data_IF_619370103744
#
_entry.id   IF_619370103744
#
_cell.length_a   1.000
_cell.length_b   1.000
_cell.length_c   1.000
_cell.angle_alpha   90.00
_cell.angle_beta   90.00
_cell.angle_gamma   90.00
#
_symmetry.space_group_name_H-M   'P 1'
#
loop_
_entity.id
_entity.type
_entity.pdbx_description
1 polymer ?
#
# COMPACT_ATOMS: atom_id res chain seq x y z
N UNK A 1 -2.31 56.72 6.53
CA UNK A 1 -1.71 55.72 5.30
C UNK A 1 -2.47 54.12 5.63
N UNK A 2 -3.42 53.88 4.63
CA UNK A 2 -4.53 52.69 5.07
C UNK A 2 -4.29 51.85 4.49
N UNK A 3 -3.75 50.57 5.23
CA UNK A 3 -2.85 49.58 4.73
C UNK A 3 -4.28 49.00 4.19
N UNK A 4 -4.48 48.59 2.86
CA UNK A 4 -5.33 47.99 1.56
C UNK A 4 -4.78 46.39 2.32
N UNK A 5 -5.85 45.52 2.75
CA UNK A 5 -6.00 43.86 2.94
C UNK A 5 -6.09 43.83 1.01
N UNK A 6 -5.25 42.58 1.03
CA UNK A 6 -5.30 42.31 -0.07
C UNK A 6 -6.54 41.18 0.05
N UNK A 7 -7.31 42.04 -1.20
CA UNK A 7 -9.01 40.44 -1.41
C UNK A 7 -8.20 39.22 -1.55
N UNK A 8 -9.05 38.25 -0.76
CA UNK A 8 -8.71 36.59 -1.43
C UNK A 8 -9.12 36.48 -2.85
N UNK A 9 -7.66 35.02 -3.76
CA UNK A 9 -7.71 35.23 -5.09
C UNK A 9 -9.17 34.50 -5.13
N UNK A 10 -10.02 34.97 -6.32
CA UNK A 10 -11.09 34.77 -6.73
C UNK A 10 -11.32 33.07 -6.98
N UNK A 11 -12.22 32.60 -7.07
CA UNK A 11 -12.41 30.78 -6.94
C UNK A 11 -12.09 30.50 -7.90
N UNK A 12 -11.47 29.79 -8.24
CA UNK A 12 -11.31 28.92 -9.87
C UNK A 12 -12.40 28.79 -10.55
N UNK A 13 -12.06 29.78 -11.65
CA UNK A 13 -13.52 29.13 -13.04
C UNK A 13 -13.76 27.50 -12.91
N UNK A 14 -15.09 27.61 -12.78
CA UNK A 14 -15.77 26.30 -12.95
C UNK A 14 -15.36 26.09 -14.88
N UNK A 15 -14.61 24.67 -14.93
CA UNK A 15 -13.98 24.48 -15.95
C UNK A 15 -12.61 24.68 -16.12
N UNK A 16 -11.98 24.74 -14.96
CA UNK A 16 -10.44 24.55 -14.90
C UNK A 16 -9.47 23.08 -14.46
N UNK A 17 -8.94 22.12 -15.54
CA UNK A 17 -9.05 21.14 -15.37
C UNK A 17 -7.42 20.95 -14.12
N UNK A 18 -7.62 21.74 -13.08
CA UNK A 18 -6.10 21.74 -12.58
C UNK A 18 -5.66 20.34 -11.83
N UNK A 19 -4.34 20.37 -12.33
CA UNK A 19 -3.74 19.16 -12.42
C UNK A 19 -2.57 20.03 -12.15
N UNK A 20 -1.46 18.94 -11.32
CA UNK A 20 0.11 19.10 -11.16
C UNK A 20 0.74 17.69 -11.03
N UNK A 21 1.76 17.91 -11.57
CA UNK A 21 2.40 16.72 -11.75
C UNK A 21 4.09 16.97 -10.90
N UNK A 22 4.03 16.52 -9.72
CA UNK A 22 5.28 16.78 -9.21
C UNK A 22 6.56 15.89 -9.06
N UNK A 23 7.84 16.02 -10.04
CA UNK A 23 8.58 15.33 -10.20
C UNK A 23 9.51 14.94 -9.30
N UNK A 24 9.77 13.43 -8.64
CA UNK A 24 10.88 13.08 -8.02
C UNK A 24 10.49 14.19 -6.48
N UNK A 25 9.27 13.33 -5.91
CA UNK A 25 9.06 14.39 -4.77
C UNK A 25 8.88 13.31 -3.69
N UNK A 26 9.17 11.85 -3.58
CA UNK A 26 9.41 10.91 -2.95
C UNK A 26 10.62 10.65 -3.31
N UNK A 27 11.62 10.20 -2.26
CA UNK A 27 13.05 9.76 -2.42
C UNK A 27 12.76 8.30 -3.41
N UNK A 28 13.58 7.63 -3.56
CA UNK A 28 14.07 6.43 -4.18
C UNK A 28 13.90 5.22 -2.82
N UNK A 29 15.09 5.34 -2.00
CA UNK A 29 14.32 5.20 -0.49
C UNK A 29 13.13 5.27 0.52
N UNK A 30 12.46 5.82 0.06
CA UNK A 30 11.11 5.97 0.71
C UNK A 30 10.20 5.34 -0.67
N UNK A 31 10.28 5.37 -1.75
CA UNK A 31 9.64 4.35 -2.33
C UNK A 31 10.03 3.43 -2.10
N UNK A 32 10.76 2.74 -1.79
CA UNK A 32 11.48 1.35 -1.43
C UNK A 32 10.99 0.84 0.04
N UNK A 33 10.53 1.77 1.12
CA UNK A 33 10.20 1.74 2.11
C UNK A 33 8.97 1.04 1.71
N UNK A 34 8.49 2.36 1.40
CA UNK A 34 6.28 1.99 1.33
C UNK A 34 6.03 0.58 0.54
N UNK A 35 7.19 0.23 -0.85
CA UNK A 35 7.06 -0.99 -1.61
C UNK A 35 7.45 -2.09 -0.31
N UNK A 36 7.94 -2.18 0.34
CA UNK A 36 8.58 -3.20 1.35
C UNK A 36 7.27 -3.42 2.24
N UNK A 37 6.89 -2.56 3.00
CA UNK A 37 5.19 -2.22 3.76
C UNK A 37 4.25 -3.31 2.76
N UNK A 38 4.12 -2.44 1.23
CA UNK A 38 3.15 -3.47 0.56
C UNK A 38 3.19 -4.71 0.26
N UNK A 39 4.57 -5.52 -0.18
CA UNK A 39 4.64 -6.14 -0.25
C UNK A 39 4.90 -7.33 0.82
N UNK A 40 5.21 -6.69 2.01
CA UNK A 40 4.58 -7.23 3.61
C UNK A 40 3.26 -7.46 4.14
N UNK A 41 2.48 -6.45 3.31
CA UNK A 41 1.48 -6.68 4.15
C UNK A 41 0.16 -6.41 3.54
N UNK A 42 0.09 -6.44 1.96
CA UNK A 42 -0.59 -6.38 1.12
C UNK A 42 -1.76 -7.19 1.41
N UNK A 43 -3.47 -7.17 1.08
CA UNK A 43 -4.37 -7.84 1.22
C UNK A 43 -5.15 -7.82 -0.11
N UNK A 44 -5.98 -8.85 -0.86
CA UNK A 44 -6.59 -8.52 -1.99
C UNK A 44 -7.49 -7.51 -2.10
N UNK A 45 -7.42 -6.56 -2.87
CA UNK A 45 -8.27 -5.31 -3.44
C UNK A 45 -9.45 -5.75 -3.73
N UNK A 46 -10.62 -4.80 -3.17
CA UNK A 46 -12.19 -5.30 -3.77
C UNK A 46 -12.06 -5.11 -5.11
N UNK A 47 -11.28 -4.98 -6.02
CA UNK A 47 -11.39 -5.00 -7.81
C UNK A 47 -10.50 -5.94 -8.08
N UNK A 48 -10.69 -7.08 -9.02
CA UNK A 48 -10.18 -8.19 -9.71
C UNK A 48 -8.29 -7.32 -10.27
N UNK A 49 -7.40 -8.73 -9.78
CA UNK A 49 -6.47 -8.03 -10.00
C UNK A 49 -5.17 -7.24 -9.36
N UNK A 50 -6.20 -6.53 -7.75
CA UNK A 50 -5.60 -5.50 -7.23
C UNK A 50 -5.02 -5.94 -5.82
N UNK A 51 -3.95 -5.67 -5.42
CA UNK A 51 -3.70 -5.75 -4.22
C UNK A 51 -3.57 -4.44 -3.42
N UNK A 52 -4.34 -4.35 -2.15
CA UNK A 52 -3.98 -3.12 -1.07
C UNK A 52 -3.44 -3.13 0.35
N UNK A 53 -2.65 -2.18 0.66
CA UNK A 53 -2.34 -2.01 2.06
C UNK A 53 -3.11 -0.74 2.66
N UNK A 54 -3.96 -0.79 3.58
CA UNK A 54 -4.36 0.55 3.87
C UNK A 54 -3.81 0.60 5.75
N UNK A 55 -3.93 1.74 5.84
CA UNK A 55 -3.50 2.26 7.34
C UNK A 55 -3.92 1.68 8.43
N UNK A 56 -5.39 1.08 8.29
CA UNK A 56 -6.11 0.56 9.23
C UNK A 56 -5.63 -0.73 9.35
N UNK A 57 -5.59 -1.73 8.23
CA UNK A 57 -5.38 -2.62 8.18
C UNK A 57 -3.86 -3.20 8.68
N UNK A 58 -2.33 -2.08 8.32
CA UNK A 58 -1.64 -2.25 9.09
C UNK A 58 -1.70 -1.99 11.41
N UNK A 59 -2.59 -1.24 11.11
CA UNK A 59 -2.81 -1.34 12.74
C UNK A 59 -3.34 -2.65 13.06
N UNK A 60 -4.64 -2.79 12.80
CA UNK A 60 -5.42 -3.78 13.04
C UNK A 60 -4.38 -5.37 12.88
N UNK A 61 -3.28 -5.86 12.04
CA UNK A 61 -2.84 -6.62 12.14
C UNK A 61 -1.50 -6.72 12.92
N UNK A 62 -1.48 -5.89 14.12
CA UNK A 62 0.14 -5.81 14.55
C UNK A 62 1.02 -5.31 14.01
N UNK A 63 0.79 -4.45 12.78
CA UNK A 63 1.68 -4.50 11.84
C UNK A 63 2.19 -2.36 12.38
N UNK A 64 1.59 -1.91 13.22
CA UNK A 64 1.42 -0.27 13.57
C UNK A 64 2.81 0.16 13.46
N UNK A 65 3.89 -0.20 13.44
CA UNK A 65 4.91 -0.12 13.29
C UNK A 65 5.73 0.46 12.20
N UNK A 66 5.31 -0.34 11.08
CA UNK A 66 5.29 0.26 9.47
C UNK A 66 4.33 1.41 8.75
N UNK A 67 3.76 1.84 10.19
CA UNK A 67 3.16 3.38 9.88
C UNK A 67 4.49 4.20 9.64
N UNK A 68 5.29 4.07 10.13
CA UNK A 68 6.14 5.08 9.98
C UNK A 68 6.51 6.03 9.31
N UNK A 69 6.89 5.40 7.97
CA UNK A 69 7.49 5.93 6.71
C UNK A 69 5.77 7.28 6.10
N UNK A 70 5.24 6.68 6.25
CA UNK A 70 3.92 7.34 6.11
C UNK A 70 3.66 8.83 6.35
N UNK A 71 4.24 8.79 8.11
CA UNK A 71 4.14 9.97 8.70
C UNK A 71 4.43 11.50 7.91
N UNK A 72 5.50 11.25 7.77
CA UNK A 72 6.46 12.53 6.93
C UNK A 72 5.66 12.65 4.93
N UNK A 73 5.71 11.31 4.44
CA UNK A 73 4.87 11.09 3.04
C UNK A 73 3.67 11.79 3.48
N UNK A 74 2.70 11.76 4.40
CA UNK A 74 1.08 11.98 4.35
C UNK A 74 1.28 13.89 5.09
N UNK A 75 2.18 14.06 5.47
CA UNK A 75 2.78 15.29 6.04
C UNK A 75 2.83 16.71 4.37
N UNK A 76 3.98 15.90 3.83
CA UNK A 76 3.98 16.72 2.72
C UNK A 76 3.05 16.42 1.72
N UNK A 77 2.05 15.67 1.71
CA UNK A 77 1.74 15.52 0.13
C UNK A 77 0.03 16.15 0.71
N UNK A 78 0.14 16.67 1.97
CA UNK A 78 -0.85 17.29 2.00
C UNK A 78 -0.37 18.69 2.19
N UNK A 79 0.83 18.94 2.54
CA UNK A 79 1.16 20.61 1.75
C UNK A 79 1.28 20.72 1.02
N UNK A 80 1.61 19.84 -0.01
CA UNK A 80 1.53 19.91 -1.51
C UNK A 80 0.49 20.43 -1.78
N UNK A 81 -0.89 19.18 -1.69
CA UNK A 81 -1.80 19.84 -2.31
C UNK A 81 -2.25 21.14 -1.77
N UNK A 82 -2.73 21.42 -0.91
CA UNK A 82 -2.64 22.67 -0.12
C UNK A 82 -2.13 23.80 -1.22
N UNK A 83 -0.80 23.59 -0.88
CA UNK A 83 -0.05 24.60 -2.03
C UNK A 83 -0.48 24.82 -3.63
N UNK A 84 -0.92 23.55 -4.05
CA UNK A 84 -1.00 23.50 -5.39
C UNK A 84 -2.55 24.08 -5.72
N UNK A 85 -3.70 23.88 -4.96
CA UNK A 85 -4.95 24.88 -4.61
C UNK A 85 -4.97 25.78 -4.03
N UNK A 86 -4.43 26.55 -3.28
CA UNK A 86 -4.07 27.64 -2.48
C UNK A 86 -4.84 27.67 -1.27
N UNK A 87 -5.23 26.35 -0.59
CA UNK A 87 -6.07 26.18 0.61
C UNK A 87 -5.52 25.79 1.76
N UNK A 88 -4.67 26.34 2.37
CA UNK A 88 -4.03 25.62 3.22
C UNK A 88 -4.56 25.78 4.72
N UNK A 89 -4.13 24.83 5.51
CA UNK A 89 -4.90 24.48 6.36
C UNK A 89 -6.10 23.75 6.47
N UNK A 90 -6.32 23.73 5.18
CA UNK A 90 -8.19 23.38 5.20
C UNK A 90 -8.36 21.99 5.14
N UNK A 91 -7.02 21.03 4.86
CA UNK A 91 -7.53 19.91 4.32
C UNK A 91 -7.23 19.10 5.30
N UNK A 92 -8.33 17.65 5.40
CA UNK A 92 -7.88 16.43 6.23
C UNK A 92 -7.24 15.50 5.49
N UNK A 93 -6.90 14.21 5.56
CA UNK A 93 -6.52 13.36 5.14
C UNK A 93 -7.70 12.15 5.41
N UNK A 94 -8.61 11.66 4.40
CA UNK A 94 -9.65 11.21 4.00
C UNK A 94 -9.49 9.57 4.15
N UNK A 95 -8.11 9.13 3.53
CA UNK A 95 -7.87 7.73 3.15
C UNK A 95 -6.57 7.75 3.10
N UNK A 96 -5.42 6.92 3.10
CA UNK A 96 -4.10 6.35 2.69
C UNK A 96 -4.11 5.19 2.33
N UNK A 97 -3.77 4.61 1.06
CA UNK A 97 -3.58 3.40 0.76
C UNK A 97 -2.26 3.28 0.14
N UNK A 98 -1.51 1.78 -0.18
CA UNK A 98 -0.69 1.50 -0.75
C UNK A 98 -1.53 0.41 -1.50
N UNK A 99 -1.46 0.95 -3.02
CA UNK A 99 -2.10 0.12 -3.78
C UNK A 99 -1.49 -0.50 -5.05
N UNK A 100 -1.71 -2.00 -5.69
CA UNK A 100 -0.88 -2.30 -6.53
C UNK A 100 -1.82 -2.87 -7.62
N UNK A 101 -1.67 -2.42 -8.64
CA UNK A 101 -2.74 -3.06 -9.90
C UNK A 101 -1.69 -3.84 -10.81
N UNK A 102 -1.81 -5.14 -10.75
CA UNK A 102 -1.25 -5.89 -11.21
C UNK A 102 -1.86 -6.48 -12.98
N UNK A 103 -1.13 -7.28 -13.57
CA UNK A 103 -1.74 -7.40 -14.75
C UNK A 103 -3.31 -7.76 -15.12
N UNK A 104 -4.20 -7.31 -15.91
CA UNK A 104 -5.28 -7.26 -16.33
C UNK A 104 -6.08 -6.12 -15.29
N UNK A 105 -5.64 -5.55 -14.50
CA UNK A 105 -6.40 -4.53 -13.70
C UNK A 105 -6.50 -3.01 -14.52
N UNK A 106 -7.58 -2.76 -14.45
CA UNK A 106 -8.05 -1.51 -14.83
C UNK A 106 -8.86 -0.94 -14.01
N UNK A 107 -9.46 0.51 -14.35
CA UNK A 107 -10.61 0.88 -13.74
C UNK A 107 -11.07 2.45 -15.00
N UNK A 108 -12.18 1.82 -15.64
CA UNK A 108 -13.11 3.02 -16.06
C UNK A 108 -13.22 4.50 -15.57
N UNK A 109 -14.17 4.92 -16.70
CA UNK A 109 -13.79 6.44 -16.62
C UNK A 109 -14.48 6.42 -15.13
N UNK A 110 -13.96 7.73 -14.58
CA UNK A 110 -14.45 7.98 -13.32
C UNK A 110 -14.15 9.18 -12.31
N UNK A 111 -15.09 10.11 -11.78
CA UNK A 111 -14.43 10.92 -10.63
C UNK A 111 -14.14 10.02 -9.30
N UNK A 112 -13.75 10.64 -8.34
CA UNK A 112 -12.78 10.14 -7.09
C UNK A 112 -14.54 10.50 -6.21
N UNK A 113 -15.41 11.54 -6.55
CA UNK A 113 -16.65 11.57 -5.74
C UNK A 113 -17.84 11.12 -6.13
N UNK A 114 -17.46 10.37 -6.98
CA UNK A 114 -18.83 10.06 -7.63
C UNK A 114 -19.53 9.31 -7.23
N UNK A 115 -19.66 8.69 -6.03
CA UNK A 115 -20.98 8.13 -5.12
C UNK A 115 -20.95 8.50 -4.08
N UNK A 116 -22.58 8.81 -3.14
CA UNK A 116 -22.82 9.32 -2.38
C UNK A 116 -21.72 9.26 -0.74
N UNK A 117 -21.12 8.29 -0.35
CA UNK A 117 -19.84 7.88 0.25
C UNK A 117 -18.78 8.55 0.23
N UNK A 118 -18.58 8.90 -1.07
CA UNK A 118 -17.69 9.48 -1.28
C UNK A 118 -17.22 11.18 -1.33
N UNK A 119 -19.03 11.81 -2.06
CA UNK A 119 -18.88 12.74 -2.26
C UNK A 119 -18.34 14.22 -1.02
N UNK A 120 -17.57 13.85 -0.41
CA UNK A 120 -16.55 14.98 0.69
C UNK A 120 -14.85 14.58 -0.03
N UNK A 121 -15.06 13.99 -1.14
CA UNK A 121 -13.63 13.78 -1.52
C UNK A 121 -13.51 15.48 -2.09
N UNK A 122 -12.37 16.39 -2.01
CA UNK A 122 -11.57 17.21 -2.32
C UNK A 122 -10.75 17.70 -3.33
N UNK A 123 -10.06 16.84 -2.94
CA UNK A 123 -8.48 16.75 -3.97
C UNK A 123 -7.70 15.06 -3.93
N UNK A 124 -7.24 14.59 -4.95
CA UNK A 124 -6.46 13.37 -4.82
C UNK A 124 -5.04 13.52 -5.04
N UNK A 125 -3.93 12.49 -4.44
CA UNK A 125 -2.76 12.80 -4.95
C UNK A 125 -2.25 10.74 -5.20
N UNK A 126 -1.79 10.47 -6.23
CA UNK A 126 -1.51 9.22 -6.68
C UNK A 126 0.11 9.58 -6.59
N UNK A 127 0.65 8.67 -5.65
CA UNK A 127 2.14 8.78 -6.11
C UNK A 127 3.01 7.61 -6.93
N UNK A 128 3.88 7.62 -7.11
CA UNK A 128 4.52 6.05 -8.58
C UNK A 128 5.41 5.71 -7.27
N UNK A 129 5.24 4.25 -7.33
CA UNK A 129 6.32 4.04 -6.15
C UNK A 129 7.31 2.80 -7.09
N UNK A 130 7.02 2.51 -8.30
CA UNK A 130 8.08 2.11 -9.10
C UNK A 130 7.72 2.85 -10.68
N UNK A 131 9.02 1.96 -11.73
CA UNK A 131 8.81 2.73 -13.01
C UNK A 131 8.13 2.55 -14.13
N UNK A 132 7.18 3.12 -14.72
CA UNK A 132 6.42 2.68 -15.97
C UNK A 132 7.29 2.67 -17.31
N UNK A 133 7.46 1.52 -18.25
CA UNK A 133 7.95 0.52 -18.88
C UNK A 133 9.51 0.47 -18.68
N UNK A 134 9.55 0.35 -17.51
CA UNK A 134 10.61 -0.88 -16.83
C UNK A 134 10.06 -1.88 -15.86
N UNK A 135 8.70 -1.46 -14.91
CA UNK A 135 8.68 -2.41 -14.03
C UNK A 135 7.22 -2.83 -13.76
N UNK A 136 6.25 -2.25 -14.99
CA UNK A 136 5.04 -2.24 -15.47
C UNK A 136 5.25 -1.80 -16.65
N UNK A 137 3.92 -1.83 -17.38
CA UNK A 137 3.55 -1.98 -19.15
C UNK A 137 1.84 -1.12 -18.38
N UNK A 138 1.63 -0.24 -19.22
CA UNK A 138 0.22 -0.12 -19.47
C UNK A 138 0.11 0.63 -17.90
N UNK A 139 -1.32 0.67 -17.19
CA UNK A 139 -1.67 1.05 -15.85
C UNK A 139 -1.37 2.89 -16.25
N UNK A 140 -1.85 3.37 -17.26
CA UNK A 140 -1.15 4.97 -17.40
C UNK A 140 -2.82 5.70 -16.69
N UNK A 141 -2.61 6.50 -15.82
CA UNK A 141 -3.67 7.36 -15.75
C UNK A 141 -3.76 8.00 -16.43
N UNK A 142 -5.00 8.00 -17.26
CA UNK A 142 -5.24 8.94 -18.33
C UNK A 142 -6.67 9.80 -17.48
N UNK A 143 -6.83 11.32 -18.13
CA UNK A 143 -8.23 11.94 -17.87
C UNK A 143 -8.49 12.85 -19.17
N UNK A 144 -9.91 12.40 -19.19
CA UNK A 144 -10.81 12.56 -20.53
C UNK A 144 -10.61 14.14 -20.97
N UNK A 145 -10.44 14.89 -20.37
CA UNK A 145 -10.28 16.42 -20.64
C UNK A 145 -9.32 17.28 -20.30
N UNK A 146 -8.59 18.45 -20.56
CA UNK A 146 -7.84 19.02 -20.35
C UNK A 146 -6.43 18.40 -20.23
N UNK A 147 -5.22 19.14 -19.79
CA UNK A 147 -3.99 19.01 -19.86
C UNK A 147 -3.26 19.17 -18.65
N UNK A 148 -2.27 18.09 -18.14
CA UNK A 148 -1.89 16.68 -19.26
C UNK A 148 -3.08 15.95 -19.43
N UNK A 149 -3.53 15.52 -20.37
CA UNK A 149 -4.37 14.35 -20.41
C UNK A 149 -4.07 12.85 -19.96
N UNK A 150 -2.77 12.80 -20.01
CA UNK A 150 -1.63 11.70 -18.97
C UNK A 150 -0.67 12.30 -18.72
N UNK A 151 0.03 11.02 -18.20
CA UNK A 151 1.19 11.14 -17.61
C UNK A 151 2.22 9.83 -17.46
N UNK A 152 3.34 9.62 -18.06
CA UNK A 152 3.91 8.33 -17.81
C UNK A 152 5.31 8.62 -16.57
N UNK A 153 4.93 8.11 -15.23
CA UNK A 153 5.50 8.35 -14.74
C UNK A 153 6.56 7.41 -14.09
N UNK A 154 7.52 8.38 -13.36
CA UNK A 154 8.51 7.22 -12.79
C UNK A 154 8.35 7.27 -11.17
N UNK A 155 9.09 6.26 -10.73
CA UNK A 155 9.43 6.16 -8.93
C UNK A 155 9.58 7.81 -8.91
N UNK A 156 8.88 7.75 -7.28
CA UNK A 156 8.93 9.26 -7.03
C UNK A 156 7.61 10.56 -7.19
N UNK A 157 7.46 10.26 -8.73
CA UNK A 157 6.28 10.98 -9.08
C UNK A 157 5.05 11.35 -8.35
N UNK A 158 4.49 12.56 -8.26
CA UNK A 158 3.01 12.74 -7.65
C UNK A 158 2.37 13.49 -8.70
N UNK A 159 1.06 12.88 -9.07
CA UNK A 159 -0.18 13.58 -9.53
C UNK A 159 -1.00 14.11 -8.60
N UNK A 160 -1.83 15.31 -8.49
CA UNK A 160 -2.27 15.78 -7.91
C UNK A 160 -3.30 16.72 -8.52
N UNK A 161 -4.49 16.23 -8.49
CA UNK A 161 -5.71 16.78 -9.36
C UNK A 161 -6.91 17.28 -7.45
N UNK A 162 -8.22 17.82 -8.72
CA UNK A 162 -9.16 17.77 -8.04
C UNK A 162 -10.18 16.16 -7.60
N UNK A 163 -11.05 16.28 -7.38
CA UNK A 163 -11.49 14.98 -6.71
C UNK A 163 -13.08 14.79 -7.63
N UNK A 164 -13.40 15.67 -7.88
CA UNK A 164 -14.89 16.41 -9.12
C UNK A 164 -14.64 15.66 -10.42
N UNK A 165 -15.52 15.78 -10.94
CA UNK A 165 -15.93 16.02 -12.62
C UNK A 165 -14.85 16.49 -13.51
N UNK A 166 -14.62 17.55 -12.53
CA UNK A 166 -13.38 18.39 -13.56
C UNK A 166 -12.11 17.79 -14.01
N UNK A 167 -11.70 16.65 -13.11
CA UNK A 167 -11.08 15.75 -13.33
C UNK A 167 -11.22 14.13 -13.69
N UNK A 168 -12.21 13.54 -14.41
CA UNK A 168 -12.49 12.82 -14.65
C UNK A 168 -11.65 12.15 -15.68
N UNK A 169 -10.94 10.79 -14.86
CA UNK A 169 -10.03 9.77 -15.10
C UNK A 169 -10.45 8.38 -15.13
N UNK A 170 -9.45 7.66 -15.88
CA UNK A 170 -9.33 6.35 -15.70
C UNK A 170 -7.84 5.55 -15.17
N UNK A 171 -7.89 4.35 -14.97
CA UNK A 171 -6.61 3.73 -15.62
C UNK A 171 -6.43 2.31 -16.41
N UNK A 172 -5.97 2.42 -17.76
CA UNK A 172 -6.32 1.53 -18.76
C UNK A 172 -5.67 0.55 -18.17
N UNK A 173 -5.63 -0.85 -18.74
CA UNK A 173 -5.15 -2.07 -18.35
C UNK A 173 -3.80 -2.13 -18.33
N UNK A 174 -3.34 -2.57 -16.86
CA UNK A 174 -1.84 -3.06 -16.81
C UNK A 174 -1.41 -4.50 -17.55
N UNK A 175 -0.40 -4.23 -18.72
CA UNK A 175 -0.39 -5.00 -19.72
C UNK A 175 0.72 -6.09 -18.98
N UNK A 176 1.87 -5.61 -18.77
CA UNK A 176 2.78 -6.21 -17.98
C UNK A 176 3.38 -5.65 -16.53
N UNK A 177 3.75 -6.43 -16.05
CA UNK A 177 4.22 -6.32 -14.40
C UNK A 177 2.95 -5.60 -13.52
N UNK A 178 3.34 -4.72 -12.73
CA UNK A 178 2.43 -4.92 -11.56
C UNK A 178 2.42 -3.06 -11.13
N UNK A 179 1.50 -1.99 -11.54
CA UNK A 179 2.07 -1.22 -11.02
C UNK A 179 1.34 -0.20 -9.94
N UNK A 180 2.22 0.36 -8.35
CA UNK A 180 2.42 0.15 -7.45
C UNK A 180 2.84 2.12 -7.12
N UNK A 181 1.62 2.31 -6.69
CA UNK A 181 1.09 3.57 -5.96
C UNK A 181 0.72 3.69 -4.81
N UNK A 182 1.26 4.91 -4.32
CA UNK A 182 0.26 5.67 -2.55
C UNK A 182 -0.34 6.55 -3.38
N UNK A 183 -1.44 5.92 -2.49
CA UNK A 183 -3.08 6.92 -3.40
C UNK A 183 -3.33 8.11 -1.84
N UNK A 184 -3.81 8.97 -2.32
CA UNK A 184 -4.33 9.89 -0.84
C UNK A 184 -5.60 10.23 -1.20
N UNK A 185 -7.01 10.49 -0.91
CA UNK A 185 -8.00 11.37 -0.57
C UNK A 185 -7.64 11.92 0.11
N UNK A 186 -7.89 13.90 0.09
CA UNK A 186 -8.35 14.34 0.89
C UNK A 186 -9.59 14.99 1.27
N UNK A 187 -10.29 15.85 2.49
CA UNK A 187 -11.93 16.46 2.44
C UNK A 187 -10.93 17.63 3.25
N UNK A 188 -12.53 18.22 3.10
CA UNK A 188 -12.51 19.77 3.36
C UNK A 188 -13.74 19.33 4.91
N UNK A 189 -13.93 18.14 5.18
CA UNK A 189 -14.87 17.84 6.25
C UNK A 189 -14.01 16.85 7.06
N UNK A 190 -14.20 17.07 8.62
CA UNK A 190 -13.03 16.70 9.47
C UNK A 190 -13.68 15.64 10.02
N UNK A 191 -15.27 15.14 9.88
CA UNK A 191 -15.64 14.18 10.15
C UNK A 191 -15.32 13.27 9.32
N UNK A 192 -14.54 13.23 8.23
CA UNK A 192 -14.27 11.98 7.33
C UNK A 192 -12.97 11.98 7.76
N UNK A 193 -11.89 12.79 8.78
CA UNK A 193 -10.26 12.28 8.90
C UNK A 193 -10.00 11.25 9.02
N UNK A 194 -9.58 10.45 8.38
CA UNK A 194 -8.73 9.19 8.87
C UNK A 194 -7.66 8.63 10.69
N UNK A 195 -7.34 9.50 10.85
CA UNK A 195 -6.26 9.91 12.02
C UNK A 195 -7.39 8.93 13.03
N UNK A 196 -8.37 9.89 13.56
CA UNK A 196 -8.90 9.29 14.64
C UNK A 196 -9.33 7.85 14.55
N UNK A 197 -9.67 7.57 13.51
CA UNK A 197 -9.74 6.00 13.35
C UNK A 197 -8.91 5.50 13.50
N UNK A 198 -7.47 5.89 12.67
CA UNK A 198 -6.34 5.06 12.85
C UNK A 198 -5.99 4.95 14.25
N UNK A 199 -6.10 6.19 15.42
CA UNK A 199 -5.35 6.02 16.77
C UNK A 199 -5.99 5.24 17.34
N UNK A 200 -7.65 4.88 17.12
CA UNK A 200 -8.91 4.32 17.92
C UNK A 200 -8.12 2.72 17.81
N UNK A 201 -7.26 2.46 16.35
CA UNK A 201 -6.76 0.99 16.32
C UNK A 201 -5.82 0.83 17.23
N UNK A 202 -4.83 1.33 16.87
CA UNK A 202 -2.86 1.74 17.72
C UNK A 202 -3.48 1.69 19.11
N UNK A 203 -4.59 2.49 19.54
CA UNK A 203 -4.46 2.12 20.82
C UNK A 203 -5.05 1.25 21.33
N UNK A 204 -6.08 0.54 20.88
CA UNK A 204 -6.84 -0.92 21.20
C UNK A 204 -5.96 -2.05 20.84
N UNK A 205 -4.84 -2.13 20.05
CA UNK A 205 -3.77 -3.30 20.33
C UNK A 205 -2.79 -3.01 21.31
N UNK A 206 -2.47 -1.67 21.91
CA UNK A 206 -1.82 -1.59 22.71
C UNK A 206 -2.49 -1.60 24.26
N UNK A 207 -3.29 -1.86 24.34
CA UNK A 207 -4.61 -2.32 25.61
C UNK A 207 -4.44 -3.63 25.71
N UNK A 208 -4.98 -4.58 24.85
CA UNK A 208 -4.82 -5.78 24.80
C UNK A 208 -3.67 -6.45 25.33
N UNK A 209 -3.05 -5.89 26.17
CA UNK A 209 -0.98 -6.05 26.30
C UNK A 209 -1.33 -6.67 27.49
N UNK A 210 -1.31 -8.03 27.88
CA UNK A 210 -0.33 -8.09 29.34
C UNK A 210 0.78 -8.63 29.66
N UNK A 211 2.01 -8.11 30.16
CA UNK A 211 3.20 -7.66 30.71
C UNK A 211 4.29 -8.62 30.11
N UNK A 212 3.66 -10.29 30.29
CA UNK A 212 4.17 -11.81 30.63
C UNK A 212 5.22 -12.17 28.88
N UNK A 213 4.36 -11.95 28.37
CA UNK A 213 4.74 -12.28 26.59
C UNK A 213 5.62 -11.31 25.62
N UNK A 214 6.75 -11.07 25.77
CA UNK A 214 7.36 -10.07 25.02
C UNK A 214 7.51 -11.12 23.54
N UNK A 215 6.54 -10.06 22.74
CA UNK A 215 6.30 -10.21 21.25
C UNK A 215 5.46 -9.42 20.53
N UNK A 216 5.82 -7.83 20.97
CA UNK A 216 4.78 -6.74 20.70
C UNK A 216 4.69 -6.26 19.19
N UNK A 217 5.57 -7.04 17.98
CA UNK A 217 5.91 -6.81 17.00
C UNK A 217 5.44 -8.21 16.01
N UNK A 218 4.93 -9.09 16.45
CA UNK A 218 4.53 -10.42 15.71
C UNK A 218 3.36 -10.09 14.93
N UNK A 219 2.97 -9.96 13.72
CA UNK A 219 2.09 -9.66 13.08
C UNK A 219 1.15 -10.76 13.53
N UNK A 220 -0.37 -10.53 13.40
CA UNK A 220 -1.53 -11.16 13.54
C UNK A 220 -2.62 -11.10 12.11
N UNK A 221 -2.33 -12.13 11.20
CA UNK A 221 -2.88 -12.21 10.34
C UNK A 221 -4.33 -11.95 10.34
N UNK A 222 -5.04 -11.04 9.38
CA UNK A 222 -6.45 -10.81 9.13
C UNK A 222 -7.05 -12.71 8.98
N UNK A 223 -8.65 -12.27 8.65
CA UNK A 223 -8.92 -13.56 7.65
C UNK A 223 -8.57 -13.92 6.85
N UNK A 224 -8.19 -15.14 6.21
CA UNK A 224 -7.37 -15.69 5.09
C UNK A 224 -8.03 -15.02 3.82
N UNK A 225 -9.32 -15.53 4.21
CA UNK A 225 -10.28 -14.53 2.73
C UNK A 225 -9.43 -13.43 2.37
N UNK A 226 -9.25 -12.60 3.15
CA UNK A 226 -8.21 -10.96 2.31
C UNK A 226 -7.47 -11.41 2.01
N UNK A 227 -6.35 -12.91 2.07
CA UNK A 227 -5.46 -12.91 1.18
C UNK A 227 -5.13 -13.44 0.20
N UNK A 228 -6.78 -14.31 -0.05
CA UNK A 228 -7.07 -14.60 -1.25
C UNK A 228 -7.34 -13.93 -2.54
N UNK A 229 -6.75 -14.17 -3.47
CA UNK A 229 -6.75 -13.36 -4.91
C UNK A 229 -7.31 -14.08 -5.82
N UNK A 230 -8.46 -13.87 -6.07
CA UNK A 230 -9.15 -14.61 -6.95
C UNK A 230 -9.00 -14.20 -8.46
N UNK A 231 -9.04 -15.11 -9.29
CA UNK A 231 -8.68 -14.49 -10.86
C UNK A 231 -9.07 -15.57 -11.98
N UNK A 232 -10.65 -14.93 -12.28
CA UNK A 232 -11.82 -15.66 -12.91
C UNK A 232 -12.27 -17.36 -12.02
N UNK A 233 -12.02 -18.44 -12.52
CA UNK A 233 -12.53 -19.55 -12.04
C UNK A 233 -11.25 -19.92 -10.92
N UNK A 234 -10.56 -19.56 -10.40
CA UNK A 234 -9.29 -19.87 -9.60
C UNK A 234 -8.78 -18.38 -8.96
N UNK A 235 -7.87 -19.02 -7.70
CA UNK A 235 -7.20 -17.95 -6.91
C UNK A 235 -6.51 -18.71 -6.42
N UNK A 236 -5.45 -17.59 -5.58
CA UNK A 236 -3.81 -18.28 -5.04
C UNK A 236 -3.83 -17.10 -3.40
N UNK A 237 -3.24 -17.97 -2.51
CA UNK A 237 -2.93 -16.78 -1.46
C UNK A 237 -1.77 -15.77 -1.91
N UNK A 238 -2.07 -14.49 -1.50
CA UNK A 238 -1.04 -13.89 -1.95
C UNK A 238 -0.05 -13.52 -1.20
N UNK A 239 0.18 -14.07 -0.09
CA UNK A 239 1.33 -14.94 0.97
C UNK A 239 2.02 -15.75 0.35
N UNK A 240 1.60 -16.78 -0.12
CA UNK A 240 2.06 -17.78 -0.54
C UNK A 240 2.91 -17.49 -1.63
N UNK A 241 2.31 -17.01 -2.79
CA UNK A 241 2.62 -16.40 -4.11
C UNK A 241 3.94 -15.52 -3.72
N UNK A 242 3.78 -14.87 -2.63
CA UNK A 242 5.10 -13.81 -2.67
C UNK A 242 6.32 -14.53 -1.85
N UNK A 243 5.93 -15.32 -0.88
CA UNK A 243 7.27 -16.35 -0.64
C UNK A 243 7.87 -17.17 -1.48
N UNK A 244 6.62 -17.39 -2.71
CA UNK A 244 7.30 -17.99 -3.75
C UNK A 244 8.57 -17.45 -4.44
N UNK A 245 7.86 -16.35 -5.13
CA UNK A 245 8.46 -15.43 -5.80
C UNK A 245 9.80 -14.91 -5.33
N UNK A 246 10.20 -14.90 -3.94
CA UNK A 246 11.28 -15.16 -3.10
C UNK A 246 12.28 -16.43 -2.87
N UNK A 247 11.46 -16.90 -3.36
CA UNK A 247 12.34 -18.46 -3.80
C UNK A 247 12.55 -19.03 -2.45
N UNK A 248 10.97 -19.08 -1.40
CA UNK A 248 10.58 -20.00 -0.76
C UNK A 248 9.67 -20.52 -0.64
N UNK A 249 9.06 -21.65 0.13
CA UNK A 249 7.65 -22.36 -0.05
C UNK A 249 7.57 -22.34 1.56
N UNK A 250 6.03 -22.51 2.57
CA UNK A 250 5.88 -22.50 3.84
C UNK A 250 5.59 -24.34 4.03
N UNK A 251 6.42 -24.45 4.87
CA UNK A 251 6.02 -26.11 5.71
C UNK A 251 5.48 -25.96 7.52
N UNK A 252 4.34 -26.90 7.67
CA UNK A 252 4.45 -26.74 8.82
C UNK A 252 5.71 -27.26 9.91
N UNK A 253 5.58 -26.60 11.19
CA UNK A 253 6.26 -26.62 11.70
C UNK A 253 5.86 -27.95 13.05
N UNK A 254 5.26 -28.69 12.98
CA UNK A 254 4.95 -29.86 13.40
C UNK A 254 6.04 -31.08 12.96
N UNK A 255 6.77 -31.66 14.30
CA UNK A 255 7.99 -32.51 13.43
C UNK A 255 7.57 -33.77 12.71
N UNK A 256 8.05 -34.34 11.80
CA UNK A 256 7.44 -35.62 11.63
C UNK A 256 8.17 -37.06 12.56
N UNK A 257 8.28 -36.60 13.62
CA UNK A 257 8.69 -37.45 14.87
C UNK A 257 7.43 -38.58 15.15
N UNK A 258 5.94 -38.22 14.55
CA UNK A 258 4.98 -39.36 15.08
C UNK A 258 4.68 -39.67 13.69
N UNK A 259 5.25 -41.31 14.08
CA UNK A 259 5.31 -42.11 12.59
C UNK A 259 3.94 -42.89 13.32
N UNK A 260 2.91 -42.37 12.97
CA UNK A 260 1.12 -42.71 12.69
C UNK A 260 0.18 -41.74 11.81
N UNK A 261 -0.06 -42.50 10.55
CA UNK A 261 -1.22 -42.59 10.31
C UNK A 261 -1.18 -41.52 9.47
N UNK A 262 -1.24 -41.28 7.97
CA UNK A 262 -2.24 -40.88 6.89
C UNK A 262 -1.70 -39.16 7.08
N UNK A 263 -0.94 -38.45 5.68
CA UNK A 263 -1.10 -37.00 5.36
C UNK A 263 -2.53 -36.43 5.55
N UNK A 264 -2.84 -36.02 6.30
CA UNK A 264 -3.73 -35.01 6.41
C UNK A 264 -3.05 -33.80 5.70
N UNK A 265 -3.41 -33.62 4.71
CA UNK A 265 -2.90 -32.55 3.62
C UNK A 265 -3.76 -31.20 4.12
N UNK A 266 -3.26 -30.59 5.15
CA UNK A 266 -3.41 -29.76 6.28
C UNK A 266 -3.73 -28.71 5.26
N UNK A 267 -5.07 -28.17 4.55
CA UNK A 267 -5.48 -26.96 3.59
C UNK A 267 -4.29 -25.98 3.69
N UNK A 268 -3.77 -25.82 2.54
CA UNK A 268 -2.24 -24.85 3.05
C UNK A 268 -2.53 -23.38 2.71
N UNK A 269 -4.22 -23.63 3.46
CA UNK A 269 -4.52 -22.01 4.03
C UNK A 269 -4.70 -22.07 5.81
N UNK A 270 -5.18 -23.27 5.77
CA UNK A 270 -5.34 -23.45 7.41
C UNK A 270 -3.62 -23.76 7.83
N UNK A 271 -2.88 -23.82 7.37
CA UNK A 271 -1.46 -23.74 7.81
C UNK A 271 -1.09 -22.75 7.99
N UNK A 272 -1.14 -21.16 7.04
CA UNK A 272 -0.56 -19.98 7.46
C UNK A 272 -0.95 -19.40 8.70
N UNK A 273 -1.96 -19.54 9.45
CA UNK A 273 -2.51 -19.31 10.59
C UNK A 273 -1.40 -19.74 11.97
N UNK A 274 -1.07 -21.24 11.68
CA UNK A 274 0.26 -21.85 12.33
C UNK A 274 1.48 -21.36 12.45
N UNK A 275 2.48 -22.15 13.66
CA UNK A 275 3.48 -21.64 12.79
C UNK A 275 3.97 -22.43 12.31
N UNK A 276 4.89 -21.77 11.43
CA UNK A 276 5.53 -22.39 10.14
C UNK A 276 7.18 -22.47 9.90
N UNK A 277 7.76 -23.25 9.08
CA UNK A 277 8.99 -22.81 8.62
C UNK A 277 8.83 -22.39 7.03
N UNK A 278 10.11 -21.83 7.03
CA UNK A 278 9.95 -21.49 5.10
C UNK A 278 11.22 -23.13 4.68
N UNK A 279 11.42 -23.41 3.47
CA UNK A 279 12.36 -24.23 2.46
C UNK A 279 12.49 -23.61 1.48
N UNK A 280 13.49 -24.01 0.97
CA UNK A 280 13.87 -23.75 -0.52
C UNK A 280 14.52 -25.07 -1.02
N UNK A 281 13.57 -25.29 -2.17
CA UNK A 281 14.03 -26.64 -3.01
C UNK A 281 13.86 -27.92 -2.30
N UNK A 282 14.78 -28.96 -1.64
CA UNK A 282 14.74 -29.81 -0.64
C UNK A 282 14.93 -29.34 0.31
N UNK A 283 15.15 -28.36 0.67
CA UNK A 283 15.98 -27.66 2.31
C UNK A 283 15.04 -27.36 2.96
N UNK A 284 14.20 -27.18 4.28
CA UNK A 284 13.33 -26.91 5.16
C UNK A 284 14.62 -25.86 6.19
N UNK A 285 14.41 -24.96 6.22
CA UNK A 285 14.84 -24.27 7.73
C UNK A 285 15.04 -24.26 8.84
N UNK A 286 15.61 -24.31 9.75
CA UNK A 286 15.17 -24.43 11.02
C UNK A 286 14.30 -23.41 11.87
N UNK A 287 14.51 -22.41 11.27
CA UNK A 287 14.03 -21.25 11.78
C UNK A 287 12.41 -21.32 11.94
N UNK A 288 11.34 -21.25 13.40
CA UNK A 288 10.48 -21.01 13.19
C UNK A 288 9.76 -19.71 13.22
N UNK A 289 8.55 -19.49 12.22
CA UNK A 289 7.78 -18.00 12.56
C UNK A 289 6.37 -18.42 13.17
N UNK A 290 6.40 -17.44 13.77
CA UNK A 290 4.47 -17.68 14.16
C UNK A 290 3.62 -17.50 13.51
N UNK A 291 3.69 -17.44 12.01
CA UNK A 291 2.35 -17.72 11.01
C UNK A 291 3.01 -17.30 9.88
N UNK A 292 2.12 -17.25 8.77
CA UNK A 292 2.73 -17.23 7.34
C UNK A 292 2.78 -15.56 7.21
N UNK A 293 2.00 -14.50 7.68
CA UNK A 293 2.78 -13.35 7.69
C UNK A 293 4.18 -13.03 8.33
N UNK A 294 4.33 -13.46 9.61
CA UNK A 294 6.07 -13.08 10.12
C UNK A 294 7.01 -13.83 9.13
N UNK A 295 6.20 -15.08 8.76
CA UNK A 295 7.69 -15.20 7.54
C UNK A 295 8.11 -14.67 6.64
N UNK A 296 6.80 -14.06 6.20
CA UNK A 296 6.49 -13.25 4.51
C UNK A 296 7.47 -11.95 5.35
N UNK A 297 7.29 -11.11 6.18
CA UNK A 297 7.51 -9.52 6.66
C UNK A 297 9.00 -9.78 6.97
N UNK A 298 9.89 -10.91 7.66
CA UNK A 298 11.01 -11.38 7.95
C UNK A 298 12.05 -11.43 6.27
N UNK A 299 11.17 -12.44 5.12
CA UNK A 299 11.94 -12.98 4.21
C UNK A 299 12.03 -12.14 3.28
N UNK A 300 10.70 -10.83 3.39
CA UNK A 300 11.02 -9.79 2.56
C UNK A 300 11.74 -8.89 3.13
N UNK A 301 11.81 -8.59 4.52
CA UNK A 301 13.67 -7.99 4.87
C UNK A 301 14.44 -7.89 4.81
N UNK A 302 14.51 -8.94 4.56
CA UNK A 302 16.32 -9.42 4.01
C UNK A 302 16.64 -9.51 2.80
N UNK A 303 14.89 -9.73 1.76
CA UNK A 303 15.58 -9.08 0.76
C UNK A 303 15.67 -8.14 0.00
N UNK A 304 14.83 -7.01 0.75
CA UNK A 304 14.89 -5.70 1.04
C UNK A 304 16.00 -5.24 1.38
N UNK A 305 16.67 -5.57 2.44
CA UNK A 305 18.28 -5.28 2.76
C UNK A 305 19.49 -5.95 2.28
N UNK A 306 19.09 -6.78 0.98
CA UNK A 306 20.44 -7.37 0.17
C UNK A 306 20.28 -6.23 -0.80
N UNK A 307 18.70 -5.86 -1.93
CA UNK A 307 18.75 -4.69 -2.82
C UNK A 307 19.11 -3.52 -2.28
N UNK A 308 19.65 -3.04 -0.91
CA UNK A 308 20.48 -1.93 -0.86
C UNK A 308 21.42 -2.00 -0.30
N UNK A 309 22.31 -3.63 -0.19
CA UNK A 309 23.40 -3.98 0.37
C UNK A 309 24.34 -4.62 -0.86
N UNK A 310 24.49 -3.67 -1.74
CA UNK A 310 25.26 -3.43 -3.51
C UNK A 310 26.10 -2.52 -2.95
N UNK A 311 25.87 -1.70 -1.57
CA UNK A 311 26.70 -1.10 -1.25
C UNK A 311 27.26 -1.11 -0.03
N UNK A 312 26.53 -2.47 1.01
CA UNK A 312 26.87 -2.72 2.42
C UNK A 312 27.34 -4.11 2.23
N UNK A 313 27.34 -5.19 1.74
CA UNK A 313 28.05 -6.24 1.58
C UNK A 313 29.92 -5.83 2.32
N UNK A 314 30.18 -5.04 1.92
CA UNK A 314 32.05 -4.87 2.19
C UNK A 314 32.58 -4.64 3.77
N UNK A 315 31.47 -4.19 4.39
CA UNK A 315 31.39 -4.42 6.23
C UNK A 315 31.06 -5.68 7.08
N UNK A 316 30.89 -6.27 6.97
CA UNK A 316 30.29 -7.96 7.89
C UNK A 316 30.09 -8.77 7.26
N UNK A 317 31.38 -9.31 7.22
CA UNK A 317 31.82 -10.64 6.99
C UNK A 317 33.45 -11.10 7.62
N UNK A 318 33.58 -10.24 8.39
CA UNK A 318 34.91 -10.63 9.37
C UNK A 318 34.70 -11.14 10.73
#
# INVERSE_FOLDING_TARGET
MSAAAASPPPPAAAGEHLRFHLRGFLSPETCKELEFVHRSCGTAGYRPSVVSTSLPHLAATGCGHLLLPFVPVRERLRDAVESAFSCHFDLFIEFTGLISWCKGASIGWHSDDNKPYLRQRAFTAVCYLNDHGKDYKGGILQFQDGEPSFITPVAGDVVIYTADNSNTHCVDEVTEGERLTLTLWFTRDSAYDEDPKLLSFLSQTSLNYEPVHQSSYIPLPASDIMYWFAYDHSGFDVRCARVHILGFSFHSSIDEDNKSVAPAEDDPIELLGKPVRLGRGDDVFDKVFANGLHALQVSTYFHFLSSFSLQIMSIRLQ
#
